data_IF_360737032115
#
_entry.id   IF_360737032115
#
_cell.length_a   1.000
_cell.length_b   1.000
_cell.length_c   1.000
_cell.angle_alpha   90.00
_cell.angle_beta   90.00
_cell.angle_gamma   90.00
#
_symmetry.space_group_name_H-M   'P 1'
#
loop_
_entity.id
_entity.type
_entity.pdbx_description
1 polymer ?
2 non-polymer ?
3 non-polymer ?
4 non-polymer ?
5 water ?
#
# COMPACT_ATOMS: atom_id res chain seq x y z
N UNK A 4 -13.69 0.08 16.24
CA UNK A 4 -14.17 1.21 15.41
C UNK A 4 -13.61 2.54 15.95
N UNK A 5 -13.94 3.63 15.27
CA UNK A 5 -13.21 4.88 15.45
C UNK A 5 -14.20 6.04 15.62
N UNK A 6 -13.79 7.07 16.38
CA UNK A 6 -14.56 8.31 16.46
C UNK A 6 -14.71 9.02 15.12
N UNK A 7 -13.62 9.17 14.36
CA UNK A 7 -13.77 9.80 13.05
C UNK A 7 -13.93 8.67 12.02
N UNK A 8 -14.54 8.91 10.88
CA UNK A 8 -14.83 7.79 9.98
C UNK A 8 -13.60 7.40 9.17
N UNK A 9 -13.51 6.13 8.78
CA UNK A 9 -12.25 5.61 8.26
C UNK A 9 -11.84 6.26 6.95
N UNK A 10 -12.82 6.72 6.19
CA UNK A 10 -12.58 7.38 4.94
C UNK A 10 -11.84 8.69 5.17
N UNK A 11 -12.18 9.43 6.22
CA UNK A 11 -11.48 10.69 6.48
C UNK A 11 -10.04 10.34 6.90
N UNK A 12 -9.95 9.38 7.80
CA UNK A 12 -8.67 8.94 8.36
C UNK A 12 -7.69 8.47 7.29
N UNK A 13 -8.19 7.77 6.27
CA UNK A 13 -7.34 7.34 5.19
C UNK A 13 -6.86 8.46 4.25
N UNK A 14 -7.51 9.62 4.25
CA UNK A 14 -6.98 10.70 3.45
C UNK A 14 -5.89 11.51 4.21
N UNK A 15 -5.90 11.45 5.53
CA UNK A 15 -4.96 12.28 6.34
C UNK A 15 -3.48 12.08 5.99
N UNK A 16 -3.00 10.83 5.83
CA UNK A 16 -1.57 10.61 5.57
C UNK A 16 -1.12 11.17 4.21
N UNK A 17 -2.04 11.10 3.28
CA UNK A 17 -1.83 11.64 2.00
C UNK A 17 -1.77 13.18 2.02
N UNK A 18 -2.61 13.82 2.84
CA UNK A 18 -2.48 15.28 3.08
C UNK A 18 -1.12 15.63 3.67
N UNK A 19 -0.72 14.85 4.67
CA UNK A 19 0.55 15.04 5.37
C UNK A 19 1.74 14.85 4.39
N UNK A 20 1.73 13.79 3.57
CA UNK A 20 2.77 13.68 2.48
C UNK A 20 2.90 14.90 1.58
N UNK A 21 1.78 15.41 1.11
CA UNK A 21 1.82 16.52 0.25
C UNK A 21 2.29 17.79 0.93
N UNK A 22 1.85 17.99 2.18
CA UNK A 22 2.27 19.22 2.86
C UNK A 22 3.73 19.08 3.17
N UNK A 23 4.18 17.85 3.44
CA UNK A 23 5.58 17.66 3.81
C UNK A 23 6.49 18.05 2.65
N UNK A 24 6.08 17.66 1.46
CA UNK A 24 6.82 17.95 0.26
C UNK A 24 6.86 19.46 -0.07
N UNK A 25 5.77 20.17 0.23
CA UNK A 25 5.73 21.61 0.05
C UNK A 25 6.73 22.30 0.95
N UNK A 26 6.97 21.70 2.10
CA UNK A 26 7.88 22.23 3.10
C UNK A 26 9.32 22.09 2.66
N UNK A 27 9.74 20.85 2.40
CA UNK A 27 11.02 20.54 1.78
C UNK A 27 11.27 21.45 0.59
N UNK A 28 10.19 21.87 -0.09
CA UNK A 28 10.29 22.74 -1.27
C UNK A 28 10.33 24.21 -0.85
N UNK A 29 10.40 24.45 0.46
CA UNK A 29 10.42 25.82 1.00
C UNK A 29 9.21 26.68 0.62
N UNK A 30 8.08 26.05 0.30
CA UNK A 30 6.81 26.77 0.07
C UNK A 30 6.09 27.07 1.39
N UNK A 31 5.59 28.30 1.56
CA UNK A 31 5.11 28.73 2.90
C UNK A 31 3.59 28.69 3.07
N UNK A 32 2.86 29.13 2.04
CA UNK A 32 1.39 29.20 2.06
C UNK A 32 0.91 28.44 0.84
N UNK A 33 -0.35 28.02 0.84
CA UNK A 33 -0.92 27.30 -0.31
C UNK A 33 -2.43 27.48 -0.44
N UNK A 34 -2.84 28.14 -1.53
CA UNK A 34 -4.26 28.40 -1.78
C UNK A 34 -5.01 27.07 -1.74
N UNK A 35 -6.26 27.12 -1.28
CA UNK A 35 -7.08 25.94 -1.25
C UNK A 35 -7.37 25.37 -2.66
N UNK A 36 -7.34 26.24 -3.69
CA UNK A 36 -7.44 25.84 -5.09
C UNK A 36 -6.25 24.95 -5.51
N UNK A 37 -5.04 25.46 -5.32
CA UNK A 37 -3.83 24.76 -5.76
C UNK A 37 -3.53 23.58 -4.88
N UNK A 38 -3.94 23.63 -3.61
CA UNK A 38 -3.88 22.44 -2.74
C UNK A 38 -4.82 21.40 -3.30
N UNK A 39 -6.11 21.75 -3.38
CA UNK A 39 -7.19 20.83 -3.78
C UNK A 39 -6.94 20.10 -5.09
N UNK A 40 -6.23 20.76 -6.00
CA UNK A 40 -5.88 20.15 -7.26
C UNK A 40 -5.23 18.82 -6.97
N UNK A 41 -4.04 18.89 -6.36
CA UNK A 41 -3.16 17.73 -6.19
C UNK A 41 -3.86 16.64 -5.39
N UNK A 42 -4.37 17.00 -4.22
CA UNK A 42 -5.25 16.06 -3.52
C UNK A 42 -6.32 15.43 -4.45
N UNK A 43 -6.65 16.08 -5.58
CA UNK A 43 -7.71 15.56 -6.48
C UNK A 43 -8.90 15.36 -5.57
N UNK A 44 -8.98 16.24 -4.60
CA UNK A 44 -10.06 16.26 -3.65
C UNK A 44 -10.62 17.69 -3.77
N UNK A 45 -11.85 17.89 -3.30
CA UNK A 45 -12.46 19.17 -3.43
C UNK A 45 -11.93 19.98 -2.25
N UNK A 46 -11.56 21.24 -2.48
CA UNK A 46 -11.30 22.12 -1.33
C UNK A 46 -12.35 21.87 -0.25
N UNK A 47 -13.61 21.66 -0.65
CA UNK A 47 -14.70 21.53 0.35
C UNK A 47 -14.57 20.25 1.20
N UNK A 48 -14.05 19.18 0.57
CA UNK A 48 -13.81 17.91 1.27
C UNK A 48 -12.60 18.05 2.18
N UNK A 49 -11.55 18.72 1.67
CA UNK A 49 -10.39 18.98 2.49
C UNK A 49 -10.86 19.72 3.74
N UNK A 50 -11.61 20.80 3.53
CA UNK A 50 -12.25 21.54 4.62
C UNK A 50 -12.99 20.65 5.60
N UNK A 51 -13.87 19.79 5.11
CA UNK A 51 -14.69 19.02 6.03
C UNK A 51 -13.87 17.96 6.79
N UNK A 52 -12.84 17.40 6.14
CA UNK A 52 -11.90 16.46 6.84
C UNK A 52 -11.26 17.17 8.05
N UNK A 53 -10.72 18.36 7.85
CA UNK A 53 -9.96 19.04 8.91
C UNK A 53 -10.93 19.49 9.99
N UNK A 54 -12.14 19.78 9.54
CA UNK A 54 -13.23 20.17 10.43
C UNK A 54 -13.60 19.19 11.55
N UNK A 55 -13.18 17.93 11.43
CA UNK A 55 -13.35 16.97 12.51
C UNK A 55 -12.39 17.19 13.66
N UNK A 56 -11.40 18.05 13.49
CA UNK A 56 -10.33 18.12 14.51
C UNK A 56 -10.16 19.49 15.18
N UNK A 64 -8.20 32.40 3.64
CA UNK A 64 -8.57 31.75 2.39
C UNK A 64 -7.71 30.55 2.03
N UNK A 65 -6.43 30.61 2.36
CA UNK A 65 -5.56 29.51 2.00
C UNK A 65 -5.24 28.63 3.18
N UNK A 66 -4.06 28.05 3.14
CA UNK A 66 -3.50 27.37 4.30
C UNK A 66 -2.07 27.77 4.44
N UNK A 67 -1.67 28.04 5.68
CA UNK A 67 -0.28 28.03 6.05
C UNK A 67 0.25 26.62 6.02
N UNK A 68 1.33 26.40 5.28
CA UNK A 68 1.85 25.05 5.00
C UNK A 68 2.43 24.40 6.26
N UNK A 69 3.35 25.09 6.93
CA UNK A 69 3.95 24.51 8.12
C UNK A 69 2.91 24.30 9.24
N UNK A 70 1.95 25.19 9.32
CA UNK A 70 0.89 25.07 10.31
C UNK A 70 0.03 23.81 10.09
N UNK A 71 -0.39 23.59 8.85
CA UNK A 71 -1.34 22.54 8.54
C UNK A 71 -0.61 21.23 8.72
N UNK A 72 0.63 21.22 8.28
CA UNK A 72 1.54 20.13 8.48
C UNK A 72 1.69 19.75 9.94
N UNK A 73 2.02 20.72 10.80
CA UNK A 73 2.18 20.41 12.23
C UNK A 73 0.89 19.92 12.81
N UNK A 74 -0.23 20.50 12.39
CA UNK A 74 -1.52 20.01 12.85
C UNK A 74 -1.77 18.57 12.43
N UNK A 75 -1.46 18.24 11.17
CA UNK A 75 -1.57 16.87 10.70
C UNK A 75 -0.63 15.90 11.40
N UNK A 76 0.60 16.32 11.71
CA UNK A 76 1.53 15.46 12.45
C UNK A 76 0.94 15.03 13.80
N UNK A 77 0.33 16.00 14.50
CA UNK A 77 -0.30 15.76 15.79
C UNK A 77 -1.55 14.87 15.68
N UNK A 78 -2.40 15.14 14.68
CA UNK A 78 -3.62 14.38 14.46
C UNK A 78 -3.28 12.91 14.20
N UNK A 79 -2.29 12.66 13.34
CA UNK A 79 -1.83 11.32 13.05
C UNK A 79 -1.06 10.61 14.13
N UNK A 80 -0.83 11.29 15.25
CA UNK A 80 -0.09 10.69 16.34
C UNK A 80 1.39 10.61 16.03
N UNK A 81 1.87 11.40 15.09
CA UNK A 81 3.27 11.31 14.67
C UNK A 81 4.24 12.15 15.52
N UNK A 82 3.73 12.76 16.58
CA UNK A 82 4.62 13.41 17.54
C UNK A 82 5.03 12.49 18.65
N UNK A 83 4.55 11.25 18.60
CA UNK A 83 4.85 10.24 19.59
C UNK A 83 5.78 9.19 19.01
N UNK A 84 6.18 8.25 19.83
CA UNK A 84 7.23 7.33 19.42
C UNK A 84 6.56 5.98 19.65
N UNK A 85 6.76 5.03 18.72
CA UNK A 85 6.14 3.69 18.88
C UNK A 85 7.21 2.64 18.78
N UNK A 86 7.16 1.64 19.65
CA UNK A 86 8.12 0.55 19.53
C UNK A 86 7.49 -0.54 18.72
N UNK A 87 8.19 -1.00 17.70
CA UNK A 87 7.61 -2.03 16.83
C UNK A 87 8.50 -3.27 16.83
N UNK A 88 7.90 -4.41 16.53
CA UNK A 88 8.67 -5.58 16.14
C UNK A 88 8.23 -6.08 14.77
N UNK A 89 9.11 -6.85 14.15
CA UNK A 89 8.77 -7.45 12.90
C UNK A 89 8.78 -8.95 13.07
N UNK A 90 7.68 -9.58 12.74
CA UNK A 90 7.63 -11.04 12.73
C UNK A 90 7.72 -11.61 11.32
N UNK A 91 8.79 -12.32 11.02
CA UNK A 91 9.05 -12.80 9.69
C UNK A 91 10.25 -12.05 9.19
N UNK A 92 11.38 -12.72 9.15
CA UNK A 92 12.60 -12.08 8.69
C UNK A 92 12.98 -12.51 7.26
N UNK A 93 11.97 -12.66 6.41
CA UNK A 93 12.17 -13.06 5.03
C UNK A 93 12.37 -11.81 4.20
N UNK A 94 12.07 -11.89 2.91
CA UNK A 94 12.18 -10.75 2.02
C UNK A 94 11.41 -9.52 2.41
N UNK A 95 10.13 -9.67 2.66
CA UNK A 95 9.27 -8.54 3.03
C UNK A 95 9.66 -7.94 4.38
N UNK A 96 9.84 -8.77 5.40
CA UNK A 96 10.24 -8.26 6.74
C UNK A 96 11.56 -7.52 6.69
N UNK A 97 12.54 -8.03 5.95
CA UNK A 97 13.77 -7.24 5.78
C UNK A 97 13.63 -5.94 4.98
N UNK A 98 12.78 -5.91 3.96
CA UNK A 98 12.50 -4.67 3.23
C UNK A 98 11.86 -3.66 4.17
N UNK A 99 10.89 -4.09 4.98
CA UNK A 99 10.32 -3.21 6.00
C UNK A 99 11.35 -2.75 7.06
N UNK A 100 12.16 -3.67 7.55
CA UNK A 100 13.21 -3.32 8.53
C UNK A 100 14.14 -2.23 8.02
N UNK A 101 14.51 -2.31 6.75
CA UNK A 101 15.53 -1.41 6.23
C UNK A 101 15.01 -0.07 5.76
N UNK A 102 13.69 0.06 5.75
CA UNK A 102 13.07 1.31 5.37
C UNK A 102 13.16 2.29 6.57
N UNK A 103 14.19 3.13 6.55
CA UNK A 103 14.51 3.95 7.71
C UNK A 103 13.58 5.16 7.86
N UNK A 104 12.81 5.50 6.83
CA UNK A 104 11.83 6.60 7.01
C UNK A 104 10.82 6.40 8.15
N UNK A 105 10.36 5.17 8.36
CA UNK A 105 9.44 4.87 9.45
C UNK A 105 10.07 5.27 10.77
N UNK A 106 11.33 4.86 10.95
CA UNK A 106 12.16 5.26 12.07
C UNK A 106 12.10 6.76 12.31
N UNK A 107 12.39 7.52 11.26
CA UNK A 107 12.35 8.97 11.35
C UNK A 107 10.97 9.48 11.73
N UNK A 108 9.93 8.68 11.49
CA UNK A 108 8.56 9.08 11.85
C UNK A 108 8.09 8.65 13.24
N UNK A 109 8.96 8.03 14.04
CA UNK A 109 8.56 7.63 15.38
C UNK A 109 8.34 6.14 15.54
N UNK A 110 8.67 5.36 14.51
CA UNK A 110 8.49 3.89 14.56
C UNK A 110 9.83 3.20 14.76
N UNK A 111 10.19 3.09 16.04
CA UNK A 111 11.49 2.56 16.35
C UNK A 111 11.40 1.05 16.41
N UNK A 112 12.16 0.40 15.54
CA UNK A 112 12.22 -1.05 15.49
C UNK A 112 13.07 -1.60 16.64
N UNK A 113 12.46 -2.44 17.47
CA UNK A 113 13.14 -2.99 18.65
C UNK A 113 13.61 -4.43 18.44
N UNK A 114 12.94 -5.19 17.60
CA UNK A 114 13.25 -6.61 17.46
C UNK A 114 12.70 -7.16 16.16
N UNK A 115 13.37 -8.18 15.62
CA UNK A 115 12.90 -8.97 14.48
C UNK A 115 12.90 -10.44 14.89
N UNK A 116 11.86 -11.17 14.50
CA UNK A 116 11.67 -12.58 14.91
C UNK A 116 11.42 -13.51 13.74
N UNK A 117 11.91 -14.75 13.87
CA UNK A 117 11.77 -15.76 12.83
C UNK A 117 11.74 -17.18 13.46
N UNK A 118 11.32 -18.19 12.69
CA UNK A 118 11.48 -19.59 13.12
C UNK A 118 12.75 -20.24 12.56
N UNK A 119 13.41 -19.57 11.61
CA UNK A 119 14.50 -20.21 10.88
C UNK A 119 15.81 -20.18 11.68
N UNK A 120 16.20 -21.33 12.29
CA UNK A 120 17.41 -21.30 13.11
C UNK A 120 18.61 -20.65 12.37
N UNK A 121 18.63 -20.71 11.05
CA UNK A 121 19.77 -20.17 10.31
C UNK A 121 19.85 -18.66 10.26
N UNK A 122 18.84 -17.98 10.83
CA UNK A 122 18.81 -16.52 10.83
C UNK A 122 19.12 -15.90 12.20
N UNK A 123 19.04 -16.70 13.25
CA UNK A 123 19.18 -16.17 14.60
C UNK A 123 20.52 -15.46 14.73
N UNK A 124 20.51 -14.23 15.24
CA UNK A 124 21.73 -13.44 15.39
C UNK A 124 22.10 -12.62 14.15
N UNK A 125 21.53 -12.97 13.00
CA UNK A 125 21.72 -12.14 11.80
C UNK A 125 21.40 -10.69 12.14
N UNK A 126 22.29 -9.80 11.74
CA UNK A 126 22.22 -8.38 12.11
C UNK A 126 21.45 -7.60 11.06
N UNK A 127 20.39 -6.91 11.46
CA UNK A 127 19.70 -6.01 10.54
C UNK A 127 19.62 -4.60 11.11
N UNK A 128 20.20 -3.65 10.38
CA UNK A 128 20.39 -2.31 10.87
C UNK A 128 21.05 -2.44 12.23
N UNK A 129 20.38 -1.98 13.29
CA UNK A 129 20.96 -2.14 14.62
C UNK A 129 20.34 -3.28 15.44
N UNK A 130 19.61 -4.16 14.78
CA UNK A 130 18.79 -5.19 15.43
C UNK A 130 19.31 -6.56 15.03
N UNK A 131 19.09 -7.54 15.88
CA UNK A 131 19.49 -8.89 15.57
C UNK A 131 18.23 -9.72 15.50
N UNK A 132 18.22 -10.71 14.62
CA UNK A 132 17.09 -11.62 14.51
C UNK A 132 17.10 -12.56 15.72
N UNK A 133 15.92 -12.68 16.35
CA UNK A 133 15.68 -13.60 17.47
C UNK A 133 14.68 -14.70 17.13
N UNK A 134 14.76 -15.81 17.88
CA UNK A 134 13.77 -16.89 17.85
C UNK A 134 12.41 -16.33 18.31
N UNK A 135 11.39 -16.65 17.53
CA UNK A 135 10.04 -16.15 17.75
C UNK A 135 9.44 -16.80 18.97
N UNK A 136 10.06 -17.88 19.45
CA UNK A 136 9.56 -18.50 20.66
C UNK A 136 9.71 -17.53 21.85
N UNK A 137 10.66 -16.62 21.77
CA UNK A 137 10.87 -15.61 22.81
C UNK A 137 10.02 -14.31 22.63
N UNK A 138 9.15 -14.26 21.62
CA UNK A 138 8.50 -12.98 21.27
C UNK A 138 7.57 -12.42 22.35
N UNK A 139 6.85 -13.29 23.05
CA UNK A 139 5.98 -12.79 24.10
C UNK A 139 6.73 -12.19 25.30
N UNK A 140 7.82 -12.83 25.73
CA UNK A 140 8.67 -12.22 26.75
C UNK A 140 9.21 -10.86 26.31
N UNK A 141 9.80 -10.82 25.11
CA UNK A 141 10.21 -9.56 24.50
C UNK A 141 9.16 -8.47 24.58
N UNK A 142 7.91 -8.80 24.27
CA UNK A 142 6.88 -7.78 24.15
C UNK A 142 6.63 -7.15 25.53
N UNK A 143 6.44 -8.01 26.51
CA UNK A 143 6.25 -7.60 27.89
C UNK A 143 7.48 -6.85 28.45
N UNK A 144 8.69 -7.38 28.20
CA UNK A 144 9.93 -6.70 28.65
C UNK A 144 10.17 -5.33 28.00
N UNK A 145 9.74 -5.19 26.76
CA UNK A 145 10.15 -4.04 25.99
C UNK A 145 9.05 -3.05 25.66
N UNK A 146 7.87 -3.21 26.25
CA UNK A 146 6.72 -2.37 25.96
C UNK A 146 6.51 -2.13 24.42
N UNK A 147 6.24 -3.20 23.71
CA UNK A 147 6.06 -3.11 22.26
C UNK A 147 4.65 -2.69 21.96
N UNK A 148 4.49 -1.67 21.12
CA UNK A 148 3.20 -1.20 20.63
C UNK A 148 2.69 -1.93 19.38
N UNK A 149 3.56 -2.11 18.39
CA UNK A 149 3.06 -2.54 17.07
C UNK A 149 3.84 -3.74 16.63
N UNK A 150 3.13 -4.81 16.28
CA UNK A 150 3.73 -5.97 15.63
C UNK A 150 3.43 -6.00 14.14
N UNK A 151 4.46 -6.17 13.33
CA UNK A 151 4.33 -6.16 11.85
C UNK A 151 4.49 -7.60 11.37
N UNK A 152 3.37 -8.16 10.86
CA UNK A 152 3.32 -9.54 10.42
C UNK A 152 3.77 -9.72 8.97
N UNK A 153 4.88 -10.45 8.78
CA UNK A 153 5.49 -10.71 7.45
C UNK A 153 5.81 -12.17 7.28
N UNK A 154 4.91 -13.02 7.71
CA UNK A 154 5.16 -14.46 7.59
C UNK A 154 4.22 -15.09 6.56
N UNK A 155 4.46 -16.38 6.17
CA UNK A 155 3.51 -17.15 5.38
C UNK A 155 2.16 -17.27 6.08
N UNK A 156 1.15 -17.70 5.35
CA UNK A 156 -0.22 -17.65 5.85
C UNK A 156 -0.64 -18.79 6.78
N UNK A 157 -0.03 -19.97 6.64
CA UNK A 157 -0.50 -21.13 7.41
C UNK A 157 -0.22 -21.03 8.91
N UNK A 158 -1.25 -21.20 9.72
CA UNK A 158 -1.14 -21.08 11.19
C UNK A 158 -0.64 -19.72 11.72
N UNK A 159 -0.75 -18.71 10.87
CA UNK A 159 -0.51 -17.32 11.24
C UNK A 159 -1.45 -16.81 12.32
N UNK A 160 -2.69 -17.31 12.34
CA UNK A 160 -3.61 -16.93 13.41
C UNK A 160 -3.01 -17.21 14.80
N UNK A 161 -2.37 -18.38 14.96
CA UNK A 161 -1.66 -18.69 16.18
C UNK A 161 -0.63 -17.65 16.56
N UNK A 162 0.16 -17.19 15.59
CA UNK A 162 1.20 -16.22 15.85
C UNK A 162 0.58 -14.93 16.32
N UNK A 163 -0.53 -14.52 15.69
CA UNK A 163 -1.20 -13.28 16.07
C UNK A 163 -1.77 -13.36 17.47
N UNK A 164 -2.19 -14.57 17.87
CA UNK A 164 -2.67 -14.81 19.23
C UNK A 164 -1.58 -14.61 20.27
N UNK A 165 -0.42 -15.18 20.01
CA UNK A 165 0.76 -14.90 20.82
C UNK A 165 0.97 -13.39 21.05
N UNK A 166 0.95 -12.62 19.96
CA UNK A 166 1.17 -11.18 20.05
C UNK A 166 0.09 -10.54 20.90
N UNK A 167 -1.15 -10.94 20.65
CA UNK A 167 -2.31 -10.41 21.37
C UNK A 167 -2.28 -10.78 22.87
N UNK A 168 -2.19 -12.09 23.21
CA UNK A 168 -2.08 -12.52 24.63
C UNK A 168 -1.02 -11.72 25.36
N UNK A 169 0.06 -11.38 24.68
CA UNK A 169 1.22 -10.78 25.32
C UNK A 169 1.03 -9.28 25.48
N UNK A 170 -0.09 -8.76 25.02
CA UNK A 170 -0.37 -7.33 25.18
C UNK A 170 0.06 -6.40 24.04
N UNK A 171 0.21 -6.90 22.83
CA UNK A 171 0.44 -5.98 21.71
C UNK A 171 -0.80 -5.11 21.45
N UNK A 172 -0.58 -3.83 21.15
CA UNK A 172 -1.68 -2.93 20.90
C UNK A 172 -2.21 -2.89 19.43
N UNK A 173 -1.34 -3.26 18.51
CA UNK A 173 -1.70 -3.09 17.14
C UNK A 173 -0.95 -4.08 16.32
N UNK A 174 -1.58 -4.54 15.24
CA UNK A 174 -0.91 -5.40 14.28
C UNK A 174 -0.99 -4.81 12.86
N UNK A 175 0.14 -4.78 12.16
CA UNK A 175 0.16 -4.23 10.81
C UNK A 175 0.36 -5.48 10.00
N UNK A 176 -0.73 -5.96 9.37
CA UNK A 176 -0.72 -7.28 8.73
C UNK A 176 -0.48 -7.24 7.20
N UNK A 177 0.50 -7.96 6.72
CA UNK A 177 0.75 -8.09 5.28
C UNK A 177 0.15 -9.34 4.72
N UNK A 178 -0.28 -10.25 5.59
CA UNK A 178 -0.82 -11.55 5.10
C UNK A 178 -2.20 -11.38 4.52
N UNK A 179 -2.46 -12.01 3.36
CA UNK A 179 -3.75 -11.86 2.70
C UNK A 179 -4.78 -12.83 3.29
N UNK A 180 -4.99 -12.75 4.59
CA UNK A 180 -6.00 -13.52 5.24
C UNK A 180 -6.69 -12.59 6.21
N UNK A 181 -7.82 -13.03 6.76
CA UNK A 181 -8.52 -12.22 7.75
C UNK A 181 -8.16 -12.73 9.13
N UNK A 182 -7.34 -11.97 9.84
CA UNK A 182 -7.06 -12.29 11.21
C UNK A 182 -8.21 -11.86 12.11
N UNK A 183 -8.46 -12.65 13.15
CA UNK A 183 -9.34 -12.29 14.25
C UNK A 183 -8.48 -11.74 15.37
N UNK A 184 -8.79 -10.54 15.85
CA UNK A 184 -8.23 -9.97 17.08
C UNK A 184 -9.37 -9.42 17.96
N UNK A 185 -9.11 -9.22 19.27
CA UNK A 185 -10.19 -8.66 20.07
C UNK A 185 -10.42 -7.21 19.70
N UNK A 186 -11.53 -6.68 20.18
CA UNK A 186 -11.97 -5.34 19.78
C UNK A 186 -11.11 -4.21 20.31
N UNK A 187 -10.19 -4.49 21.23
CA UNK A 187 -9.26 -3.45 21.72
C UNK A 187 -7.86 -3.53 21.10
N UNK A 188 -7.70 -4.37 20.10
CA UNK A 188 -6.46 -4.40 19.32
C UNK A 188 -6.71 -3.76 17.94
N UNK A 189 -5.81 -2.88 17.53
CA UNK A 189 -5.93 -2.32 16.16
C UNK A 189 -5.37 -3.28 15.08
N UNK A 190 -6.11 -3.56 14.01
CA UNK A 190 -5.56 -4.39 12.97
C UNK A 190 -5.62 -3.58 11.73
N UNK A 191 -4.48 -3.38 11.09
CA UNK A 191 -4.43 -2.75 9.78
C UNK A 191 -3.88 -3.73 8.74
N UNK A 192 -4.69 -4.07 7.74
CA UNK A 192 -4.29 -4.99 6.69
C UNK A 192 -3.74 -4.26 5.43
N UNK A 193 -2.61 -4.71 4.90
CA UNK A 193 -2.06 -4.11 3.70
C UNK A 193 -2.50 -4.93 2.47
N UNK A 194 -2.96 -4.27 1.41
CA UNK A 194 -3.23 -4.99 0.13
C UNK A 194 -2.55 -4.24 -0.99
N UNK A 195 -1.36 -4.68 -1.38
CA UNK A 195 -0.68 -4.00 -2.50
C UNK A 195 -1.50 -4.07 -3.81
N UNK A 196 -2.38 -5.05 -3.90
CA UNK A 196 -3.22 -5.19 -5.10
C UNK A 196 -4.14 -3.97 -5.32
N UNK A 197 -4.51 -3.28 -4.23
CA UNK A 197 -5.34 -2.08 -4.34
C UNK A 197 -4.57 -1.01 -5.12
N UNK A 198 -3.24 -1.02 -5.06
CA UNK A 198 -2.47 -0.01 -5.85
C UNK A 198 -2.24 -0.58 -7.28
N UNK A 199 -1.93 -1.87 -7.37
CA UNK A 199 -1.58 -2.43 -8.69
C UNK A 199 -2.80 -2.44 -9.61
N UNK A 200 -3.98 -2.78 -9.06
CA UNK A 200 -5.14 -2.94 -9.91
C UNK A 200 -5.55 -1.57 -10.46
N UNK A 201 -5.03 -0.44 -9.93
CA UNK A 201 -5.35 0.86 -10.57
C UNK A 201 -4.46 1.07 -11.80
N UNK A 202 -3.38 0.30 -11.92
CA UNK A 202 -2.52 0.37 -13.12
C UNK A 202 -3.16 -0.42 -14.27
N UNK A 203 -3.66 -1.60 -13.99
CA UNK A 203 -4.46 -2.28 -15.02
C UNK A 203 -5.74 -1.50 -15.40
N UNK A 204 -6.40 -0.83 -14.44
CA UNK A 204 -7.58 -0.02 -14.77
C UNK A 204 -7.15 1.06 -15.75
N UNK A 205 -6.09 1.84 -15.41
CA UNK A 205 -5.67 2.93 -16.29
C UNK A 205 -5.20 2.49 -17.69
N UNK A 206 -4.41 1.44 -17.75
CA UNK A 206 -3.98 0.92 -19.07
C UNK A 206 -5.19 0.50 -19.95
N UNK A 207 -6.20 -0.10 -19.33
CA UNK A 207 -7.37 -0.66 -20.04
C UNK A 207 -8.55 0.34 -20.23
N UNK A 208 -8.41 1.56 -19.70
CA UNK A 208 -9.58 2.45 -19.57
C UNK A 208 -10.16 2.90 -20.94
N UNK A 209 -9.29 3.28 -21.88
CA UNK A 209 -9.73 3.68 -23.22
C UNK A 209 -10.48 2.53 -23.88
N UNK A 210 -9.87 1.33 -23.92
CA UNK A 210 -10.57 0.13 -24.40
C UNK A 210 -11.90 -0.10 -23.71
N UNK A 211 -11.94 0.08 -22.40
CA UNK A 211 -13.16 -0.12 -21.66
C UNK A 211 -14.28 0.83 -22.16
N UNK A 212 -13.96 2.10 -22.31
CA UNK A 212 -14.97 3.05 -22.69
C UNK A 212 -15.32 3.07 -24.17
N UNK A 213 -14.40 2.60 -25.02
CA UNK A 213 -14.80 2.29 -26.39
C UNK A 213 -15.83 1.14 -26.35
N UNK A 214 -15.51 0.06 -25.65
CA UNK A 214 -16.40 -1.09 -25.61
C UNK A 214 -17.73 -0.81 -24.92
N UNK A 215 -17.74 0.11 -23.96
CA UNK A 215 -18.99 0.47 -23.28
C UNK A 215 -19.96 1.23 -24.18
N UNK A 216 -19.46 2.20 -24.95
CA UNK A 216 -20.28 2.92 -25.92
C UNK A 216 -20.64 2.06 -27.14
N UNK B 4 -3.76 11.68 -17.12
CA UNK B 4 -5.11 11.83 -16.53
C UNK B 4 -6.04 10.75 -17.11
N UNK B 5 -7.29 10.75 -16.64
CA UNK B 5 -8.15 9.57 -16.76
C UNK B 5 -9.57 10.02 -17.10
N UNK B 6 -10.36 9.15 -17.69
CA UNK B 6 -11.78 9.49 -17.95
C UNK B 6 -12.51 9.57 -16.61
N UNK B 7 -12.30 8.59 -15.73
CA UNK B 7 -12.94 8.56 -14.42
C UNK B 7 -12.02 9.15 -13.33
N UNK B 8 -12.56 9.89 -12.38
CA UNK B 8 -11.69 10.50 -11.37
C UNK B 8 -10.92 9.43 -10.56
N UNK B 9 -9.67 9.76 -10.21
CA UNK B 9 -8.80 8.90 -9.37
C UNK B 9 -9.46 8.50 -8.09
N UNK B 10 -10.26 9.41 -7.50
CA UNK B 10 -10.95 9.10 -6.23
C UNK B 10 -11.86 7.86 -6.37
N UNK B 11 -12.62 7.82 -7.46
CA UNK B 11 -13.42 6.64 -7.77
C UNK B 11 -12.53 5.44 -8.10
N UNK B 12 -11.56 5.64 -8.99
CA UNK B 12 -10.71 4.55 -9.39
C UNK B 12 -10.10 3.81 -8.18
N UNK B 13 -9.66 4.60 -7.22
CA UNK B 13 -9.04 4.02 -6.02
C UNK B 13 -10.00 3.26 -5.12
N UNK B 14 -11.30 3.54 -5.21
CA UNK B 14 -12.27 2.72 -4.49
C UNK B 14 -12.58 1.41 -5.18
N UNK B 15 -12.30 1.32 -6.47
CA UNK B 15 -12.73 0.12 -7.21
C UNK B 15 -12.08 -1.17 -6.76
N UNK B 16 -10.75 -1.17 -6.57
CA UNK B 16 -10.15 -2.41 -6.11
C UNK B 16 -10.63 -2.82 -4.72
N UNK B 17 -11.06 -1.89 -3.88
CA UNK B 17 -11.60 -2.28 -2.57
C UNK B 17 -12.99 -2.99 -2.69
N UNK B 18 -13.86 -2.46 -3.55
CA UNK B 18 -15.15 -3.12 -3.78
C UNK B 18 -14.91 -4.56 -4.28
N UNK B 19 -14.00 -4.66 -5.26
CA UNK B 19 -13.56 -5.92 -5.88
C UNK B 19 -13.08 -6.95 -4.85
N UNK B 20 -12.27 -6.53 -3.90
CA UNK B 20 -11.76 -7.44 -2.85
C UNK B 20 -12.91 -7.88 -1.99
N UNK B 21 -13.65 -6.90 -1.50
CA UNK B 21 -14.76 -7.22 -0.65
C UNK B 21 -15.79 -8.16 -1.35
N UNK B 22 -16.06 -7.94 -2.63
CA UNK B 22 -16.98 -8.85 -3.35
C UNK B 22 -16.41 -10.26 -3.56
N UNK B 23 -15.10 -10.32 -3.70
CA UNK B 23 -14.40 -11.58 -3.75
C UNK B 23 -14.60 -12.36 -2.45
N UNK B 24 -14.53 -11.67 -1.32
CA UNK B 24 -14.72 -12.26 0.00
C UNK B 24 -16.15 -12.80 0.17
N UNK B 25 -17.15 -12.06 -0.29
CA UNK B 25 -18.54 -12.54 -0.36
C UNK B 25 -18.77 -13.70 -1.35
N UNK B 26 -18.25 -13.59 -2.56
CA UNK B 26 -18.38 -14.68 -3.52
C UNK B 26 -17.77 -15.99 -2.98
N UNK B 27 -16.75 -15.88 -2.14
CA UNK B 27 -16.03 -17.04 -1.62
C UNK B 27 -16.62 -17.60 -0.33
N UNK B 28 -17.62 -16.91 0.20
CA UNK B 28 -18.43 -17.40 1.32
C UNK B 28 -19.85 -17.67 0.83
N UNK B 29 -19.98 -17.80 -0.49
CA UNK B 29 -21.21 -18.19 -1.17
C UNK B 29 -22.38 -17.25 -0.90
N UNK B 30 -22.10 -15.99 -0.56
CA UNK B 30 -23.14 -15.01 -0.28
C UNK B 30 -23.73 -14.53 -1.60
N UNK B 31 -25.05 -14.65 -1.76
CA UNK B 31 -25.70 -14.48 -3.08
C UNK B 31 -25.90 -13.02 -3.47
N UNK B 32 -26.22 -12.17 -2.50
CA UNK B 32 -26.61 -10.79 -2.76
C UNK B 32 -26.17 -9.92 -1.61
N UNK B 33 -26.04 -8.64 -1.88
CA UNK B 33 -25.63 -7.68 -0.88
C UNK B 33 -26.36 -6.36 -1.15
N UNK B 34 -26.95 -5.75 -0.10
CA UNK B 34 -27.57 -4.41 -0.20
C UNK B 34 -26.55 -3.29 -0.26
N UNK B 35 -26.88 -2.26 -1.03
CA UNK B 35 -26.32 -0.91 -0.89
C UNK B 35 -25.90 -0.55 0.54
N UNK B 36 -26.74 -0.87 1.53
CA UNK B 36 -26.48 -0.53 2.94
C UNK B 36 -25.40 -1.37 3.63
N UNK B 37 -25.48 -2.72 3.57
CA UNK B 37 -24.39 -3.59 4.07
C UNK B 37 -23.07 -3.25 3.36
N UNK B 38 -23.15 -3.08 2.04
CA UNK B 38 -21.99 -2.70 1.24
C UNK B 38 -21.38 -1.38 1.67
N UNK B 39 -22.21 -0.36 1.86
CA UNK B 39 -21.78 0.95 2.38
C UNK B 39 -21.22 0.90 3.81
N UNK B 40 -21.86 0.10 4.66
CA UNK B 40 -21.42 -0.12 6.05
C UNK B 40 -19.97 -0.62 6.03
N UNK B 41 -19.75 -1.70 5.28
CA UNK B 41 -18.42 -2.29 5.17
C UNK B 41 -17.37 -1.40 4.51
N UNK B 42 -17.75 -0.65 3.49
CA UNK B 42 -16.78 0.09 2.74
C UNK B 42 -16.49 1.46 3.36
N UNK B 43 -17.33 1.91 4.28
CA UNK B 43 -17.28 3.30 4.78
C UNK B 43 -17.49 4.40 3.73
N UNK B 44 -18.23 4.07 2.68
CA UNK B 44 -18.59 5.03 1.66
C UNK B 44 -20.14 5.11 1.71
N UNK B 45 -20.76 6.26 1.48
CA UNK B 45 -22.23 6.32 1.52
C UNK B 45 -22.82 5.41 0.42
N UNK B 46 -24.03 4.90 0.64
CA UNK B 46 -24.68 4.06 -0.37
C UNK B 46 -24.80 4.84 -1.68
N UNK B 47 -25.07 6.13 -1.62
CA UNK B 47 -25.32 6.87 -2.82
C UNK B 47 -24.04 7.11 -3.62
N UNK B 48 -22.92 7.34 -2.93
CA UNK B 48 -21.59 7.36 -3.58
C UNK B 48 -21.22 6.04 -4.26
N UNK B 49 -21.51 4.92 -3.63
CA UNK B 49 -21.26 3.64 -4.28
C UNK B 49 -22.08 3.49 -5.59
N UNK B 50 -23.38 3.83 -5.53
CA UNK B 50 -24.20 3.87 -6.77
C UNK B 50 -23.54 4.69 -7.84
N UNK B 51 -23.20 5.92 -7.50
CA UNK B 51 -22.55 6.82 -8.43
C UNK B 51 -21.24 6.28 -9.07
N UNK B 52 -20.40 5.64 -8.24
CA UNK B 52 -19.14 5.10 -8.64
C UNK B 52 -19.41 4.06 -9.72
N UNK B 53 -20.36 3.16 -9.43
CA UNK B 53 -20.67 2.05 -10.34
C UNK B 53 -21.38 2.55 -11.60
N UNK B 54 -22.18 3.61 -11.45
CA UNK B 54 -22.86 4.19 -12.58
C UNK B 54 -21.98 4.69 -13.72
N UNK B 55 -20.70 4.95 -13.44
CA UNK B 55 -19.76 5.29 -14.50
C UNK B 55 -19.66 4.22 -15.56
N UNK B 56 -20.01 2.98 -15.21
CA UNK B 56 -19.72 1.83 -16.05
C UNK B 56 -20.91 1.04 -16.64
N UNK B 57 -22.13 1.52 -16.40
CA UNK B 57 -23.32 0.77 -16.83
C UNK B 57 -24.37 0.67 -15.75
N UNK B 58 -25.39 -0.17 -15.97
CA UNK B 58 -26.53 -0.25 -15.05
C UNK B 58 -26.57 -1.56 -14.27
N UNK B 65 -30.52 -4.39 -3.90
CA UNK B 65 -29.07 -4.44 -3.77
C UNK B 65 -28.36 -5.11 -4.94
N UNK B 66 -27.33 -5.89 -4.65
CA UNK B 66 -26.47 -6.35 -5.73
C UNK B 66 -26.38 -7.84 -5.76
N UNK B 67 -26.43 -8.39 -6.96
CA UNK B 67 -25.97 -9.73 -7.19
C UNK B 67 -24.41 -9.81 -7.12
N UNK B 68 -23.94 -10.55 -6.12
CA UNK B 68 -22.55 -10.67 -5.76
C UNK B 68 -21.65 -11.17 -6.91
N UNK B 69 -22.00 -12.30 -7.51
CA UNK B 69 -21.22 -12.84 -8.60
C UNK B 69 -21.16 -11.91 -9.83
N UNK B 70 -22.28 -11.31 -10.20
CA UNK B 70 -22.31 -10.35 -11.31
C UNK B 70 -21.54 -9.06 -11.04
N UNK B 71 -21.65 -8.49 -9.84
CA UNK B 71 -20.93 -7.25 -9.56
C UNK B 71 -19.43 -7.59 -9.55
N UNK B 72 -19.06 -8.67 -8.87
CA UNK B 72 -17.71 -9.14 -8.90
C UNK B 72 -17.19 -9.22 -10.34
N UNK B 73 -17.90 -9.94 -11.19
CA UNK B 73 -17.44 -10.15 -12.56
C UNK B 73 -17.32 -8.85 -13.33
N UNK B 74 -18.30 -7.98 -13.17
CA UNK B 74 -18.17 -6.66 -13.77
C UNK B 74 -16.98 -5.83 -13.25
N UNK B 75 -16.67 -5.91 -11.95
CA UNK B 75 -15.53 -5.16 -11.44
C UNK B 75 -14.19 -5.71 -11.97
N UNK B 76 -14.13 -7.05 -12.13
CA UNK B 76 -13.00 -7.72 -12.71
C UNK B 76 -12.75 -7.13 -14.08
N UNK B 77 -13.83 -6.95 -14.84
CA UNK B 77 -13.76 -6.34 -16.15
C UNK B 77 -13.41 -4.86 -16.10
N UNK B 78 -14.02 -4.14 -15.19
CA UNK B 78 -13.81 -2.70 -15.12
C UNK B 78 -12.31 -2.40 -14.85
N UNK B 79 -11.71 -3.27 -14.05
CA UNK B 79 -10.36 -3.10 -13.52
C UNK B 79 -9.31 -3.63 -14.53
N UNK B 80 -9.77 -4.22 -15.61
CA UNK B 80 -8.89 -4.72 -16.68
C UNK B 80 -8.32 -6.07 -16.32
N UNK B 81 -8.92 -6.77 -15.38
CA UNK B 81 -8.29 -7.97 -14.88
C UNK B 81 -8.65 -9.21 -15.75
N UNK B 82 -9.32 -8.98 -16.87
CA UNK B 82 -9.54 -10.04 -17.85
C UNK B 82 -8.46 -10.02 -18.95
N UNK B 83 -7.42 -9.22 -18.77
CA UNK B 83 -6.42 -9.03 -19.80
C UNK B 83 -5.14 -9.48 -19.16
N UNK B 84 -4.08 -9.59 -19.95
CA UNK B 84 -2.74 -9.97 -19.48
C UNK B 84 -1.86 -8.76 -19.58
N UNK B 85 -1.01 -8.57 -18.58
CA UNK B 85 -0.01 -7.51 -18.64
C UNK B 85 1.33 -8.18 -18.52
N UNK B 86 2.25 -7.88 -19.41
CA UNK B 86 3.61 -8.34 -19.26
C UNK B 86 4.39 -7.40 -18.37
N UNK B 87 4.86 -7.94 -17.24
CA UNK B 87 5.62 -7.16 -16.23
C UNK B 87 7.08 -7.53 -16.10
N UNK B 88 7.90 -6.56 -15.66
CA UNK B 88 9.24 -6.90 -15.18
C UNK B 88 9.49 -6.18 -13.84
N UNK B 89 10.44 -6.70 -13.08
CA UNK B 89 10.82 -6.11 -11.78
C UNK B 89 12.23 -5.68 -11.93
N UNK B 90 12.49 -4.43 -11.59
CA UNK B 90 13.86 -3.89 -11.53
C UNK B 90 14.23 -3.83 -10.09
N UNK B 91 15.33 -4.53 -9.74
CA UNK B 91 15.74 -4.68 -8.35
C UNK B 91 15.32 -6.03 -7.77
N UNK B 92 16.28 -6.93 -7.67
CA UNK B 92 16.03 -8.23 -7.13
C UNK B 92 16.50 -8.29 -5.71
N UNK B 93 16.37 -7.19 -4.95
CA UNK B 93 16.65 -7.27 -3.52
C UNK B 93 15.48 -7.82 -2.71
N UNK B 94 15.39 -7.38 -1.45
CA UNK B 94 14.35 -7.88 -0.54
C UNK B 94 12.94 -7.58 -1.05
N UNK B 95 12.65 -6.30 -1.32
CA UNK B 95 11.31 -5.96 -1.84
C UNK B 95 10.99 -6.64 -3.21
N UNK B 96 11.96 -6.61 -4.11
CA UNK B 96 11.75 -7.18 -5.46
C UNK B 96 11.44 -8.66 -5.43
N UNK B 97 12.15 -9.39 -4.58
CA UNK B 97 11.82 -10.81 -4.37
C UNK B 97 10.50 -11.02 -3.65
N UNK B 98 10.17 -10.20 -2.65
CA UNK B 98 8.85 -10.31 -2.07
C UNK B 98 7.74 -10.16 -3.12
N UNK B 99 7.83 -9.12 -3.97
CA UNK B 99 6.84 -8.92 -5.04
C UNK B 99 6.83 -10.07 -6.07
N UNK B 100 8.01 -10.46 -6.55
CA UNK B 100 8.15 -11.60 -7.44
C UNK B 100 7.46 -12.87 -6.92
N UNK B 101 7.57 -13.13 -5.62
CA UNK B 101 6.98 -14.36 -5.03
C UNK B 101 5.52 -14.23 -4.68
N UNK B 102 4.94 -13.06 -4.86
CA UNK B 102 3.52 -12.94 -4.65
C UNK B 102 2.73 -13.47 -5.88
N UNK B 103 2.50 -14.77 -5.94
CA UNK B 103 1.88 -15.42 -7.12
C UNK B 103 0.40 -15.07 -7.32
N UNK B 104 -0.21 -14.46 -6.33
CA UNK B 104 -1.56 -13.99 -6.50
C UNK B 104 -1.68 -12.89 -7.59
N UNK B 105 -0.63 -12.09 -7.81
CA UNK B 105 -0.67 -11.08 -8.90
C UNK B 105 -0.69 -11.76 -10.29
N UNK B 106 0.07 -12.84 -10.44
CA UNK B 106 0.04 -13.67 -11.64
C UNK B 106 -1.35 -14.21 -11.96
N UNK B 107 -2.06 -14.70 -10.95
CA UNK B 107 -3.41 -15.23 -11.20
C UNK B 107 -4.37 -14.12 -11.62
N UNK B 108 -3.98 -12.86 -11.36
CA UNK B 108 -4.88 -11.77 -11.71
C UNK B 108 -4.54 -11.17 -13.09
N UNK B 109 -3.56 -11.77 -13.78
CA UNK B 109 -3.19 -11.37 -15.16
C UNK B 109 -1.81 -10.73 -15.34
N UNK B 110 -1.09 -10.55 -14.25
CA UNK B 110 0.19 -9.87 -14.30
C UNK B 110 1.32 -10.90 -14.48
N UNK B 111 1.75 -11.06 -15.70
CA UNK B 111 2.70 -12.09 -16.01
C UNK B 111 4.11 -11.61 -15.90
N UNK B 112 4.82 -12.14 -14.93
CA UNK B 112 6.23 -11.75 -14.69
C UNK B 112 7.17 -12.37 -15.72
N UNK B 113 7.76 -11.50 -16.53
CA UNK B 113 8.54 -11.95 -17.66
C UNK B 113 10.05 -11.90 -17.39
N UNK B 114 10.51 -11.00 -16.52
CA UNK B 114 11.92 -11.00 -16.20
C UNK B 114 12.20 -10.15 -14.96
N UNK B 115 13.37 -10.36 -14.35
CA UNK B 115 13.76 -9.62 -13.17
C UNK B 115 15.21 -9.22 -13.33
N UNK B 116 15.53 -7.98 -13.00
CA UNK B 116 16.76 -7.34 -13.41
C UNK B 116 17.45 -6.77 -12.20
N UNK B 117 18.77 -6.92 -12.15
CA UNK B 117 19.56 -6.35 -11.04
C UNK B 117 20.94 -5.90 -11.55
N UNK B 118 21.62 -5.01 -10.83
CA UNK B 118 23.01 -4.67 -11.23
C UNK B 118 24.04 -5.56 -10.50
N UNK B 119 23.60 -6.43 -9.60
CA UNK B 119 24.51 -7.18 -8.73
C UNK B 119 24.84 -8.56 -9.27
N UNK B 120 26.07 -8.73 -9.82
CA UNK B 120 26.46 -10.04 -10.35
C UNK B 120 26.27 -11.20 -9.37
N UNK B 121 26.29 -10.95 -8.07
CA UNK B 121 25.95 -12.04 -7.12
C UNK B 121 24.62 -12.70 -7.44
N UNK B 122 23.67 -11.88 -7.90
CA UNK B 122 22.31 -12.33 -8.07
C UNK B 122 22.04 -12.87 -9.47
N UNK B 123 22.93 -12.61 -10.44
CA UNK B 123 22.68 -13.07 -11.85
C UNK B 123 22.51 -14.56 -11.92
N UNK B 124 21.41 -15.00 -12.48
CA UNK B 124 21.14 -16.41 -12.60
C UNK B 124 20.28 -16.98 -11.50
N UNK B 125 20.04 -16.22 -10.44
CA UNK B 125 19.14 -16.67 -9.39
C UNK B 125 17.74 -16.92 -9.95
N UNK B 126 17.12 -18.02 -9.53
CA UNK B 126 15.80 -18.44 -9.98
C UNK B 126 14.73 -18.02 -8.98
N UNK B 127 13.76 -17.25 -9.46
CA UNK B 127 12.58 -16.91 -8.68
C UNK B 127 11.38 -17.29 -9.55
N UNK B 128 10.52 -18.15 -9.02
CA UNK B 128 9.53 -18.86 -9.82
C UNK B 128 10.19 -19.42 -11.06
N UNK B 129 9.76 -18.94 -12.22
CA UNK B 129 10.26 -19.48 -13.49
C UNK B 129 11.18 -18.49 -14.19
N UNK B 130 11.63 -17.47 -13.47
CA UNK B 130 12.43 -16.44 -14.12
C UNK B 130 13.79 -16.41 -13.50
N UNK B 131 14.79 -15.97 -14.26
CA UNK B 131 16.15 -15.87 -13.76
C UNK B 131 16.52 -14.40 -13.73
N UNK B 132 17.22 -14.00 -12.67
CA UNK B 132 17.69 -12.61 -12.57
C UNK B 132 18.70 -12.33 -13.65
N UNK B 133 18.47 -11.24 -14.37
CA UNK B 133 19.30 -10.84 -15.48
C UNK B 133 19.91 -9.53 -15.14
N UNK B 134 20.99 -9.20 -15.85
CA UNK B 134 21.70 -7.91 -15.74
C UNK B 134 20.83 -6.81 -16.29
N UNK B 135 20.70 -5.72 -15.56
CA UNK B 135 19.80 -4.66 -15.95
C UNK B 135 20.32 -3.99 -17.22
N UNK B 136 21.55 -4.32 -17.59
CA UNK B 136 22.19 -3.71 -18.75
C UNK B 136 21.37 -3.97 -20.00
N UNK B 137 20.74 -5.14 -20.02
CA UNK B 137 19.97 -5.62 -21.14
C UNK B 137 18.45 -5.25 -21.08
N UNK B 138 18.00 -4.48 -20.08
CA UNK B 138 16.56 -4.26 -19.89
C UNK B 138 15.82 -3.59 -21.07
N UNK B 139 16.44 -2.59 -21.68
CA UNK B 139 15.79 -1.83 -22.77
C UNK B 139 15.54 -2.76 -23.98
N UNK B 140 16.56 -3.53 -24.34
CA UNK B 140 16.36 -4.58 -25.31
C UNK B 140 15.22 -5.56 -24.93
N UNK B 141 15.21 -6.02 -23.67
CA UNK B 141 14.24 -7.00 -23.20
C UNK B 141 12.81 -6.44 -23.29
N UNK B 142 12.64 -5.17 -22.95
CA UNK B 142 11.31 -4.57 -22.96
C UNK B 142 10.71 -4.61 -24.35
N UNK B 143 11.51 -4.23 -25.33
CA UNK B 143 11.05 -4.17 -26.73
C UNK B 143 10.88 -5.59 -27.34
N UNK B 144 11.84 -6.48 -27.12
CA UNK B 144 11.73 -7.92 -27.51
C UNK B 144 10.46 -8.60 -26.94
N UNK B 145 10.08 -8.23 -25.71
CA UNK B 145 9.08 -9.00 -24.99
C UNK B 145 7.75 -8.24 -24.78
N UNK B 146 7.62 -7.10 -25.47
CA UNK B 146 6.43 -6.28 -25.33
C UNK B 146 6.07 -6.04 -23.83
N UNK B 147 7.02 -5.59 -23.04
CA UNK B 147 6.74 -5.39 -21.61
C UNK B 147 5.84 -4.17 -21.41
N UNK B 148 4.77 -4.35 -20.66
CA UNK B 148 3.82 -3.26 -20.36
C UNK B 148 4.13 -2.47 -19.08
N UNK B 149 4.43 -3.21 -18.01
CA UNK B 149 4.66 -2.61 -16.71
C UNK B 149 6.07 -2.88 -16.20
N UNK B 150 6.73 -1.82 -15.71
CA UNK B 150 7.97 -1.97 -14.92
C UNK B 150 7.72 -1.68 -13.43
N UNK B 151 8.06 -2.65 -12.59
CA UNK B 151 7.95 -2.53 -11.16
C UNK B 151 9.33 -2.16 -10.61
N UNK B 152 9.41 -1.01 -9.97
CA UNK B 152 10.71 -0.41 -9.61
C UNK B 152 10.98 -0.59 -8.10
N UNK B 153 11.96 -1.42 -7.76
CA UNK B 153 12.26 -1.74 -6.33
C UNK B 153 13.74 -1.59 -6.08
N UNK B 154 14.30 -0.49 -6.53
CA UNK B 154 15.75 -0.21 -6.40
C UNK B 154 15.92 0.92 -5.39
N UNK B 155 17.14 1.12 -4.86
CA UNK B 155 17.34 2.25 -3.96
C UNK B 155 17.11 3.56 -4.71
N UNK B 156 16.91 4.64 -3.98
CA UNK B 156 16.52 5.88 -4.65
C UNK B 156 17.57 6.66 -5.44
N UNK B 157 18.87 6.41 -5.19
CA UNK B 157 19.94 7.26 -5.72
C UNK B 157 20.04 7.24 -7.25
N UNK B 158 19.91 8.42 -7.87
CA UNK B 158 19.91 8.52 -9.34
C UNK B 158 18.90 7.56 -10.05
N UNK B 159 17.83 7.18 -9.33
CA UNK B 159 16.73 6.36 -9.87
C UNK B 159 16.04 6.90 -11.11
N UNK B 160 16.00 8.23 -11.27
CA UNK B 160 15.42 8.87 -12.45
C UNK B 160 16.04 8.27 -13.71
N UNK B 161 17.35 8.08 -13.64
CA UNK B 161 18.08 7.55 -14.78
C UNK B 161 17.51 6.21 -15.20
N UNK B 162 17.28 5.30 -14.25
CA UNK B 162 16.66 3.99 -14.54
C UNK B 162 15.22 4.13 -15.10
N UNK B 163 14.39 4.92 -14.43
CA UNK B 163 13.06 5.31 -14.95
C UNK B 163 13.16 5.73 -16.42
N UNK B 164 14.11 6.61 -16.74
CA UNK B 164 14.25 7.15 -18.10
C UNK B 164 14.55 6.01 -19.11
N UNK B 165 15.41 5.06 -18.72
CA UNK B 165 15.70 3.90 -19.53
C UNK B 165 14.45 3.10 -19.84
N UNK B 166 13.61 2.84 -18.82
CA UNK B 166 12.31 2.17 -19.07
C UNK B 166 11.41 2.95 -20.01
N UNK B 167 11.30 4.24 -19.76
CA UNK B 167 10.40 5.04 -20.56
C UNK B 167 10.87 5.05 -22.06
N UNK B 168 12.15 5.30 -22.28
CA UNK B 168 12.58 5.40 -23.66
C UNK B 168 12.62 4.05 -24.39
N UNK B 169 12.63 2.92 -23.65
CA UNK B 169 12.40 1.63 -24.24
C UNK B 169 10.92 1.32 -24.55
N UNK B 170 10.00 2.20 -24.16
CA UNK B 170 8.61 2.06 -24.51
C UNK B 170 7.70 1.47 -23.42
N UNK B 171 8.15 1.42 -22.18
CA UNK B 171 7.27 0.96 -21.09
C UNK B 171 6.00 1.78 -21.03
N UNK B 172 4.90 1.17 -20.61
CA UNK B 172 3.64 1.89 -20.62
C UNK B 172 3.26 2.38 -19.25
N UNK B 173 3.82 1.73 -18.25
CA UNK B 173 3.45 2.04 -16.86
C UNK B 173 4.60 1.70 -15.94
N UNK B 174 4.73 2.45 -14.84
CA UNK B 174 5.72 2.18 -13.80
C UNK B 174 4.98 2.04 -12.47
N UNK B 175 5.16 0.89 -11.82
CA UNK B 175 4.69 0.71 -10.43
C UNK B 175 5.86 1.00 -9.51
N UNK B 176 5.86 2.18 -8.89
CA UNK B 176 7.07 2.71 -8.27
C UNK B 176 6.99 2.55 -6.73
N UNK B 177 7.93 1.83 -6.13
CA UNK B 177 8.03 1.76 -4.68
C UNK B 177 9.00 2.79 -4.10
N UNK B 178 9.73 3.52 -4.91
CA UNK B 178 10.73 4.39 -4.27
C UNK B 178 10.13 5.63 -3.67
N UNK B 179 10.69 6.12 -2.55
CA UNK B 179 10.10 7.29 -1.96
C UNK B 179 10.60 8.59 -2.61
N UNK B 180 10.56 8.72 -3.92
CA UNK B 180 10.88 10.01 -4.55
C UNK B 180 9.82 10.32 -5.57
N UNK B 181 9.88 11.50 -6.16
CA UNK B 181 9.08 11.82 -7.31
C UNK B 181 9.81 11.50 -8.61
N UNK B 182 9.37 10.44 -9.27
CA UNK B 182 9.87 10.17 -10.61
C UNK B 182 9.17 11.07 -11.67
N UNK B 183 9.94 11.55 -12.62
CA UNK B 183 9.41 12.32 -13.73
C UNK B 183 9.22 11.35 -14.92
N UNK B 184 7.98 11.24 -15.39
CA UNK B 184 7.67 10.48 -16.63
C UNK B 184 6.79 11.32 -17.53
N UNK B 185 6.83 11.05 -18.86
CA UNK B 185 5.96 11.77 -19.74
C UNK B 185 4.52 11.49 -19.38
N UNK B 186 3.64 12.38 -19.79
CA UNK B 186 2.27 12.30 -19.38
C UNK B 186 1.49 11.13 -19.95
N UNK B 187 1.96 10.50 -21.02
CA UNK B 187 1.29 9.33 -21.55
C UNK B 187 1.62 8.03 -20.78
N UNK B 188 2.61 8.08 -19.88
CA UNK B 188 3.07 6.90 -19.14
C UNK B 188 2.39 6.88 -17.79
N UNK B 189 1.81 5.74 -17.39
CA UNK B 189 1.16 5.64 -16.08
C UNK B 189 2.19 5.47 -14.98
N UNK B 190 2.16 6.35 -13.99
CA UNK B 190 3.08 6.20 -12.86
C UNK B 190 2.21 5.96 -11.60
N UNK B 191 2.35 4.82 -10.93
CA UNK B 191 1.60 4.58 -9.72
C UNK B 191 2.61 4.49 -8.56
N UNK B 192 2.51 5.40 -7.60
CA UNK B 192 3.53 5.41 -6.53
C UNK B 192 2.99 4.68 -5.32
N UNK B 193 3.80 3.80 -4.71
CA UNK B 193 3.34 3.09 -3.50
C UNK B 193 3.83 3.87 -2.28
N UNK B 194 2.97 4.12 -1.30
CA UNK B 194 3.41 4.64 0.04
C UNK B 194 2.85 3.77 1.13
N UNK B 195 3.64 2.82 1.60
CA UNK B 195 3.18 2.01 2.71
C UNK B 195 2.94 2.83 3.96
N UNK B 196 3.61 3.98 4.07
CA UNK B 196 3.33 4.83 5.21
C UNK B 196 1.85 5.20 5.27
N UNK B 197 1.18 5.33 4.13
CA UNK B 197 -0.20 5.76 4.23
C UNK B 197 -1.03 4.76 5.06
N UNK B 198 -0.71 3.47 4.98
CA UNK B 198 -1.36 2.46 5.82
C UNK B 198 -0.83 2.57 7.29
N UNK B 199 0.49 2.61 7.43
CA UNK B 199 1.11 2.63 8.77
C UNK B 199 0.63 3.79 9.65
N UNK B 200 0.51 4.96 9.04
CA UNK B 200 0.09 6.14 9.79
C UNK B 200 -1.38 6.11 10.25
N UNK B 201 -2.20 5.22 9.69
CA UNK B 201 -3.56 5.08 10.24
C UNK B 201 -3.45 4.29 11.56
N UNK B 202 -2.37 3.52 11.76
CA UNK B 202 -2.24 2.75 13.03
C UNK B 202 -1.86 3.70 14.17
N UNK B 203 -0.85 4.55 13.91
CA UNK B 203 -0.59 5.65 14.85
C UNK B 203 -1.79 6.56 15.11
N UNK B 204 -2.60 6.84 14.10
CA UNK B 204 -3.81 7.65 14.31
C UNK B 204 -4.71 6.99 15.33
N UNK B 205 -5.01 5.72 15.08
CA UNK B 205 -5.95 4.96 15.91
C UNK B 205 -5.43 4.68 17.30
N UNK B 206 -4.13 4.40 17.44
CA UNK B 206 -3.52 4.38 18.76
C UNK B 206 -3.80 5.67 19.61
N UNK B 207 -3.83 6.84 18.98
CA UNK B 207 -3.95 8.11 19.72
C UNK B 207 -5.27 8.84 19.62
N UNK B 208 -6.25 8.26 18.94
CA UNK B 208 -7.47 8.96 18.65
C UNK B 208 -8.26 9.31 19.92
N UNK B 209 -8.40 8.34 20.82
CA UNK B 209 -9.08 8.58 22.11
C UNK B 209 -8.48 9.82 22.79
N UNK B 210 -7.19 9.80 23.10
CA UNK B 210 -6.52 11.00 23.67
C UNK B 210 -6.86 12.25 22.86
N UNK B 211 -6.47 12.23 21.59
CA UNK B 211 -6.61 13.38 20.72
C UNK B 211 -7.90 14.10 21.08
N UNK B 212 -9.00 13.34 21.10
CA UNK B 212 -10.32 13.88 21.41
C UNK B 212 -10.57 14.34 22.83
N UNK B 213 -10.11 13.56 23.82
CA UNK B 213 -10.02 14.05 25.20
C UNK B 213 -9.53 15.51 25.11
N UNK B 214 -8.42 15.74 24.39
CA UNK B 214 -7.80 17.08 24.33
C UNK B 214 -8.70 18.14 23.73
N UNK B 215 -9.27 17.83 22.57
CA UNK B 215 -10.08 18.80 21.85
C UNK B 215 -11.31 19.26 22.64
N UNK B 216 -11.94 18.34 23.39
CA UNK B 216 -13.07 18.71 24.26
C UNK B 216 -12.65 19.24 25.64
#
# INVERSE_FOLDING_TARGET
MSKKTIVSMAVIRRLPRYHRYLEELLKNDVKRISSRELSEKMGVTASQIRQDLNNFGGFGQQGYGYNVEELYNNLTKILGLDKTYNTIIIGAGNLGQAIANYTSFEKSGFNLKGIFDINPRLFGLKIRDVEVMDVETVEDFIARNKIDIGILCIPKDNAQYTADRLVRAGIKAIWNFLPIDLKVPDDVILENVHLSDSLFTVSYRLNEEELFKKLKGETAKIDG
MSKKTIVSMAVIRRLPRYHRYLEELLKNDVKRISSRELSEKMGVTASQIRQDLNNFGGFGQQGYGYNVEELYNNLTKILGLDKTYNTIIIGAGNLGQAIANYTSFEKSGFNLKGIFDINPRLFGLKIRDVEVMDVETVEDFIARNKIDIGILCIPKDNAQYTADRLVRAGIKAIWNFLPIDLKVPDDVILENVHLSDSLFTVSYRLNEEELFKKLKGETAKIDG
#
